data_IF_586369516136
#
_entry.id   IF_586369516136
#
_cell.length_a   1.000
_cell.length_b   1.000
_cell.length_c   1.000
_cell.angle_alpha   90.00
_cell.angle_beta   90.00
_cell.angle_gamma   90.00
#
_symmetry.space_group_name_H-M   'P 1'
#
loop_
_entity.id
_entity.type
_entity.pdbx_description
1 polymer ?
#
# COMPACT_ATOMS: atom_id res chain seq x y z
N UNK A 1 9.47 -8.20 3.72
CA UNK A 1 9.68 -7.43 2.58
C UNK A 1 10.12 -7.84 1.08
N UNK A 2 9.46 -7.57 -0.05
CA UNK A 2 9.88 -8.13 -0.94
C UNK A 2 10.86 -7.03 -2.05
N UNK A 3 10.94 -7.23 -2.41
CA UNK A 3 12.79 -6.51 -3.13
C UNK A 3 12.37 -6.57 -4.53
N UNK A 4 11.87 -5.64 -5.21
CA UNK A 4 12.30 -6.00 -6.49
C UNK A 4 12.69 -5.04 -7.74
N UNK A 5 13.76 -6.20 -8.06
CA UNK A 5 14.29 -5.18 -9.28
C UNK A 5 14.42 -5.24 -10.70
N UNK A 6 13.60 -4.33 -11.20
CA UNK A 6 13.47 -4.41 -13.05
C UNK A 6 14.20 -3.46 -14.09
N UNK A 7 14.90 -4.34 -14.80
CA UNK A 7 14.91 -3.28 -16.27
C UNK A 7 13.86 -2.42 -16.60
N UNK A 8 15.06 -1.81 -16.99
CA UNK A 8 14.28 -0.40 -17.52
C UNK A 8 13.11 -0.22 -18.37
N UNK A 9 11.66 0.17 -17.37
CA UNK A 9 10.55 -0.01 -18.26
C UNK A 9 9.55 1.06 -18.45
N UNK A 10 8.33 1.13 -18.84
CA UNK A 10 7.64 2.38 -18.87
C UNK A 10 6.89 1.91 -17.12
N UNK A 11 6.61 3.08 -16.66
CA UNK A 11 6.03 3.78 -15.21
C UNK A 11 4.58 3.31 -15.12
N UNK A 12 4.84 2.43 -14.46
CA UNK A 12 3.18 1.37 -13.73
C UNK A 12 2.90 1.65 -13.01
N UNK A 13 1.41 1.66 -12.63
CA UNK A 13 1.10 1.87 -11.36
C UNK A 13 0.18 0.67 -11.04
N UNK A 14 -0.19 -0.21 -10.04
CA UNK A 14 -0.81 -1.31 -9.98
C UNK A 14 -1.74 -1.61 -8.34
N UNK A 15 -2.46 -1.98 -8.14
CA UNK A 15 -2.78 -2.76 -6.81
C UNK A 15 -2.74 -4.13 -6.77
N UNK A 16 -2.35 -4.88 -6.12
CA UNK A 16 -3.28 -6.74 -5.75
C UNK A 16 -3.88 -6.40 -4.20
N UNK A 17 -5.18 -7.34 -4.61
CA UNK A 17 -5.29 -7.54 -3.06
C UNK A 17 -4.72 -9.29 -2.60
N UNK A 18 -4.14 -9.45 -1.40
CA UNK A 18 -3.42 -10.56 -0.91
C UNK A 18 -4.30 -11.20 0.23
N UNK A 19 -4.41 -12.31 -0.17
CA UNK A 19 -5.42 -12.93 0.70
C UNK A 19 -5.40 -13.28 2.38
N UNK A 20 -3.97 -12.95 2.59
CA UNK A 20 -3.82 -12.52 4.05
C UNK A 20 -3.06 -10.98 4.43
N UNK A 21 -3.43 -10.48 5.34
CA UNK A 21 -3.14 -9.13 5.78
C UNK A 21 -1.46 -8.82 6.37
N UNK A 22 -0.94 -8.45 5.55
CA UNK A 22 0.39 -8.07 5.83
C UNK A 22 0.79 -6.75 6.54
N UNK A 23 -0.01 -5.75 6.86
CA UNK A 23 0.07 -4.58 7.32
C UNK A 23 -1.39 -4.80 8.89
N UNK A 24 -1.13 -5.33 9.55
CA UNK A 24 -1.97 -4.99 10.79
C UNK A 24 -2.46 -3.79 11.40
N UNK A 25 -1.15 -3.25 11.40
CA UNK A 25 -1.59 -1.77 11.76
C UNK A 25 -1.44 -0.27 11.30
N UNK A 26 -2.27 -0.59 10.01
CA UNK A 26 -2.12 0.82 8.83
C UNK A 26 -3.07 1.89 9.95
N UNK A 27 -2.46 2.90 9.58
CA UNK A 27 -3.39 4.04 10.47
C UNK A 27 -4.07 4.38 8.62
N UNK A 28 -5.50 4.32 9.38
CA UNK A 28 -6.29 5.34 8.24
C UNK A 28 -6.83 6.93 8.76
N UNK A 29 -6.68 7.62 7.85
CA UNK A 29 -7.56 9.13 8.35
C UNK A 29 -8.79 9.23 7.46
N UNK A 30 -10.10 9.24 8.12
CA UNK A 30 -11.27 10.07 7.28
C UNK A 30 -11.34 11.51 7.54
N UNK A 31 -11.86 11.58 5.97
CA UNK A 31 -11.79 13.00 5.54
C UNK A 31 -13.64 13.08 5.55
N UNK A 32 -14.53 13.90 6.37
CA UNK A 32 -15.66 13.69 6.57
C UNK A 32 -15.98 14.05 8.00
N UNK A 33 -17.78 14.04 8.19
CA UNK A 33 -18.47 13.79 9.24
C UNK A 33 -18.28 12.74 10.25
N UNK A 34 -18.16 12.21 11.57
CA UNK A 34 -17.37 11.07 12.06
C UNK A 34 -18.31 9.59 12.38
N UNK A 35 -17.56 8.80 11.94
CA UNK A 35 -18.28 7.50 12.72
C UNK A 35 -16.84 6.66 12.38
N UNK A 36 -17.17 6.03 13.70
CA UNK A 36 -16.32 4.65 14.24
C UNK A 36 -14.69 4.95 14.27
N UNK A 37 -14.16 5.25 15.81
CA UNK A 37 -13.27 5.36 15.88
C UNK A 37 -12.34 5.50 15.85
N UNK A 38 -11.57 6.46 14.55
CA UNK A 38 -10.42 7.06 13.62
C UNK A 38 -10.55 8.27 13.41
N UNK A 39 -9.26 8.52 13.55
CA UNK A 39 -8.73 10.36 13.25
C UNK A 39 -9.81 10.58 12.27
N UNK A 40 -11.00 11.71 12.26
CA UNK A 40 -11.39 12.44 11.59
C UNK A 40 -10.83 13.77 11.52
N UNK A 41 -11.20 14.62 10.20
CA UNK A 41 -11.16 15.59 9.70
C UNK A 41 -11.86 16.54 8.78
N UNK A 42 -12.57 17.39 9.61
CA UNK A 42 -13.49 18.45 8.73
C UNK A 42 -12.80 19.12 7.80
N UNK A 43 -13.75 19.46 6.64
CA UNK A 43 -13.67 20.24 5.76
C UNK A 43 -12.95 21.25 5.82
N UNK A 44 -13.11 21.93 6.88
CA UNK A 44 -12.63 23.54 7.25
C UNK A 44 -11.58 22.82 7.74
N UNK A 45 -11.03 21.62 8.46
CA UNK A 45 -9.74 21.99 8.88
C UNK A 45 -8.70 21.61 7.88
N UNK A 46 -9.24 20.65 6.42
CA UNK A 46 -8.37 20.50 5.33
C UNK A 46 -8.02 22.08 4.78
N UNK A 47 -9.22 23.28 5.08
CA UNK A 47 -9.00 24.32 4.10
C UNK A 47 -7.59 25.33 5.21
N UNK A 48 -8.12 25.41 6.68
CA UNK A 48 -6.45 25.45 7.25
C UNK A 48 -5.28 25.17 7.00
N UNK A 49 -5.65 23.96 6.93
CA UNK A 49 -3.75 23.17 6.88
C UNK A 49 -2.98 23.55 5.73
N UNK A 50 -3.92 23.79 4.06
CA UNK A 50 -3.64 23.97 2.97
C UNK A 50 -2.64 25.08 3.03
N UNK A 51 -2.37 26.22 4.04
CA UNK A 51 -1.90 27.22 3.70
C UNK A 51 -0.40 26.85 4.34
N UNK A 52 -0.01 25.81 5.28
CA UNK A 52 1.20 25.69 5.20
C UNK A 52 1.55 24.59 5.25
N UNK A 53 2.76 24.68 4.40
CA UNK A 53 3.23 22.94 3.67
C UNK A 53 3.90 21.95 4.74
N UNK A 54 4.29 23.07 5.75
CA UNK A 54 5.03 22.10 6.87
C UNK A 54 4.30 21.28 7.60
N UNK A 55 3.02 21.88 8.13
CA UNK A 55 1.92 20.40 8.39
C UNK A 55 1.38 19.48 7.80
N UNK A 56 0.86 20.31 6.41
CA UNK A 56 0.56 19.03 5.44
C UNK A 56 1.63 17.78 5.49
N UNK A 57 2.64 17.96 5.57
CA UNK A 57 3.65 17.17 5.36
C UNK A 57 4.04 16.29 6.27
N UNK A 58 3.70 17.12 7.93
CA UNK A 58 3.87 16.21 9.14
C UNK A 58 2.35 15.62 8.78
N UNK A 59 1.38 15.63 8.51
CA UNK A 59 -0.20 14.76 8.37
C UNK A 59 0.15 13.67 7.72
N UNK A 60 0.21 14.19 6.33
CA UNK A 60 0.68 13.13 5.30
C UNK A 60 1.72 11.95 5.92
N UNK A 61 2.69 12.28 6.59
CA UNK A 61 3.53 11.02 7.21
C UNK A 61 2.49 10.16 8.84
N UNK A 62 1.86 10.75 8.76
CA UNK A 62 1.44 9.98 10.32
C UNK A 62 0.15 8.63 9.85
N UNK A 63 -0.33 9.54 8.66
CA UNK A 63 -1.18 8.55 7.92
C UNK A 63 -0.70 7.62 6.48
N UNK A 64 -1.32 6.27 6.56
CA UNK A 64 -0.73 5.24 5.47
C UNK A 64 -1.65 5.58 4.10
N UNK A 65 -3.15 6.07 4.38
CA UNK A 65 -4.64 5.98 3.49
C UNK A 65 -5.23 6.90 3.82
N UNK A 66 -5.61 7.72 3.37
CA UNK A 66 -7.22 8.94 3.30
C UNK A 66 -8.27 8.13 2.48
N UNK A 67 -9.45 8.39 3.33
CA UNK A 67 -10.99 7.53 3.43
C UNK A 67 -11.12 8.87 3.27
N UNK A 68 -12.24 9.43 2.35
CA UNK A 68 -13.14 10.24 1.90
C UNK A 68 -14.73 9.44 2.36
N UNK A 69 -15.32 10.38 3.16
CA UNK A 69 -17.09 9.83 3.00
C UNK A 69 -17.92 9.89 2.01
N UNK A 70 -18.01 8.44 1.25
CA UNK A 70 -19.07 8.12 0.36
C UNK A 70 -20.09 6.76 1.41
N UNK A 71 -21.18 6.68 1.53
CA UNK A 71 -21.78 6.56 2.37
C UNK A 71 -22.06 4.78 2.09
N UNK A 72 -21.18 3.70 2.55
CA UNK A 72 -20.93 2.76 1.87
C UNK A 72 -19.76 2.03 3.51
N UNK A 73 -19.82 1.19 3.71
CA UNK A 73 -19.27 0.52 4.79
C UNK A 73 -18.12 0.78 5.02
N UNK A 74 -17.70 1.73 5.90
CA UNK A 74 -15.99 1.92 6.49
C UNK A 74 -15.17 0.80 6.37
N UNK A 75 -15.70 -0.30 7.49
CA UNK A 75 -15.14 -1.54 8.26
C UNK A 75 -14.47 -2.47 6.75
N UNK A 76 -15.35 -2.61 5.93
CA UNK A 76 -15.41 -2.98 4.42
C UNK A 76 -14.04 -2.53 3.45
N UNK A 77 -14.13 -1.35 3.45
CA UNK A 77 -13.10 -0.31 2.70
C UNK A 77 -11.69 0.08 3.56
N UNK A 78 -11.96 -0.37 4.65
CA UNK A 78 -10.64 -0.67 5.68
C UNK A 78 -9.72 -2.13 5.58
N UNK A 79 -10.51 -3.18 5.39
CA UNK A 79 -10.15 -4.30 5.16
C UNK A 79 -9.47 -4.43 3.76
N UNK A 80 -9.96 -3.77 2.96
CA UNK A 80 -9.82 -3.91 1.41
C UNK A 80 -8.59 -3.09 1.28
N UNK A 81 -8.20 -2.03 1.99
CA UNK A 81 -6.98 -0.70 2.12
C UNK A 81 -5.78 -1.77 2.89
N UNK A 82 -6.30 -2.52 4.37
CA UNK A 82 -5.04 -3.24 4.45
C UNK A 82 -4.69 -4.68 3.81
N UNK A 83 -5.83 -5.25 3.24
CA UNK A 83 -5.12 -5.95 2.12
C UNK A 83 -4.39 -5.88 1.05
N UNK A 84 -4.74 -4.49 0.14
CA UNK A 84 -4.17 -4.01 -0.81
C UNK A 84 -2.87 -3.61 -0.65
N UNK A 85 -1.84 -3.85 -1.48
CA UNK A 85 -0.44 -3.98 -1.55
C UNK A 85 -0.57 -2.97 -2.90
N UNK A 86 0.31 -1.93 -2.94
CA UNK A 86 0.74 -0.90 -3.95
C UNK A 86 1.78 -1.02 -4.42
N UNK A 87 2.21 -1.41 -6.09
CA UNK A 87 3.18 -1.27 -6.75
C UNK A 87 3.25 -0.25 -7.39
N UNK A 88 4.41 0.79 -6.98
CA UNK A 88 4.50 1.67 -7.60
C UNK A 88 5.79 2.07 -8.24
N UNK A 89 6.04 2.12 -9.54
CA UNK A 89 7.56 2.01 -10.39
C UNK A 89 7.62 3.99 -10.57
N UNK A 90 8.20 4.47 -10.21
CA UNK A 90 8.81 5.91 -9.82
C UNK A 90 9.68 5.95 -10.95
N UNK A 91 11.60 6.51 -10.51
CA UNK A 91 12.17 6.78 -11.20
C UNK A 91 13.19 5.61 -10.96
N UNK A 92 13.34 5.32 -9.60
CA UNK A 92 14.19 4.13 -9.13
C UNK A 92 13.71 2.41 -9.60
N UNK A 93 14.32 1.70 -10.16
CA UNK A 93 14.83 0.27 -10.42
C UNK A 93 13.96 -0.39 -9.69
N UNK A 94 14.11 -0.06 -8.26
CA UNK A 94 13.77 -0.92 -7.27
C UNK A 94 12.30 -0.73 -6.42
N UNK A 95 11.95 -1.53 -6.15
CA UNK A 95 10.56 -1.09 -5.39
C UNK A 95 10.24 -2.39 -4.25
N UNK A 96 10.11 -1.98 -2.75
CA UNK A 96 9.78 -2.40 -1.54
C UNK A 96 8.19 -2.79 -1.75
N UNK A 97 7.74 -3.86 -1.37
CA UNK A 97 6.69 -4.49 -0.91
C UNK A 97 6.53 -5.45 0.46
N UNK A 98 5.81 -4.99 1.18
CA UNK A 98 5.23 -5.87 2.23
C UNK A 98 4.36 -6.89 1.86
N UNK A 99 4.91 -8.25 2.25
CA UNK A 99 4.14 -9.26 1.45
C UNK A 99 4.23 -10.69 3.07
N UNK A 100 4.52 -9.76 3.69
CA UNK A 100 4.17 -10.63 5.02
C UNK A 100 4.92 -10.21 6.47
N UNK A 101 4.28 -11.02 7.73
CA UNK A 101 4.67 -10.29 8.92
C UNK A 101 5.02 -11.41 9.69
N UNK A 102 5.95 -11.48 11.11
CA UNK A 102 6.63 -12.48 11.61
C UNK A 102 5.25 -13.59 12.29
N UNK A 103 4.10 -12.98 12.23
CA UNK A 103 3.18 -14.09 12.70
C UNK A 103 2.02 -14.51 12.01
N UNK A 104 2.84 -14.92 10.86
CA UNK A 104 2.09 -15.49 9.59
C UNK A 104 2.56 -17.34 9.29
N UNK A 105 2.40 -17.67 9.02
CA UNK A 105 2.67 -19.12 8.30
C UNK A 105 3.46 -19.09 7.07
N UNK A 106 4.49 -19.60 7.21
CA UNK A 106 5.67 -20.21 5.96
C UNK A 106 4.94 -20.07 4.42
N UNK A 107 3.96 -20.93 4.73
CA UNK A 107 2.69 -20.88 3.31
C UNK A 107 1.68 -20.09 2.86
N UNK A 108 1.52 -19.68 3.74
CA UNK A 108 0.79 -18.14 3.89
C UNK A 108 1.64 -16.92 3.31
N UNK A 109 2.68 -16.61 3.36
CA UNK A 109 4.08 -15.83 3.07
C UNK A 109 4.18 -16.76 1.62
N UNK A 110 4.28 -17.50 1.48
CA UNK A 110 4.45 -17.99 -0.15
C UNK A 110 3.45 -17.77 -1.00
N UNK A 111 2.29 -18.39 -0.59
CA UNK A 111 0.51 -17.62 -1.36
C UNK A 111 0.84 -16.01 -1.68
N UNK A 112 1.11 -15.38 -0.81
CA UNK A 112 1.12 -14.18 -0.90
C UNK A 112 2.50 -13.50 -1.90
N UNK A 113 3.51 -14.18 -1.68
CA UNK A 113 4.73 -13.70 -2.37
C UNK A 113 4.34 -14.48 -4.23
N UNK A 114 3.80 -15.60 -4.16
CA UNK A 114 3.37 -15.81 -5.86
C UNK A 114 2.57 -15.36 -6.32
N UNK A 115 1.64 -14.53 -5.60
CA UNK A 115 0.63 -13.78 -6.06
C UNK A 115 0.93 -12.60 -6.11
N UNK A 116 1.89 -11.78 -5.66
CA UNK A 116 2.36 -10.88 -5.60
C UNK A 116 3.44 -10.36 -7.17
N UNK A 117 4.10 -11.66 -7.38
CA UNK A 117 5.51 -11.94 -8.27
C UNK A 117 4.16 -12.35 -9.36
N UNK A 118 3.38 -12.92 -9.75
CA UNK A 118 2.38 -12.88 -10.55
C UNK A 118 1.65 -11.91 -11.13
N UNK A 119 0.94 -10.96 -10.25
CA UNK A 119 0.63 -9.66 -10.04
C UNK A 119 1.86 -8.86 -11.41
N UNK A 120 3.20 -9.08 -10.80
CA UNK A 120 3.89 -8.05 -11.22
C UNK A 120 4.21 -8.60 -12.46
N UNK A 121 4.70 -9.47 -13.08
CA UNK A 121 4.43 -10.37 -14.12
C UNK A 121 3.30 -9.79 -15.22
N UNK A 122 2.22 -10.02 -14.62
CA UNK A 122 1.26 -9.51 -15.69
C UNK A 122 1.23 -8.13 -16.14
N UNK A 123 2.14 -7.00 -15.33
CA UNK A 123 1.98 -5.69 -15.49
C UNK A 123 2.99 -5.61 -16.30
N UNK A 124 4.09 -6.23 -16.71
CA UNK A 124 5.29 -6.01 -17.57
C UNK A 124 4.71 -6.27 -18.98
N UNK A 125 5.38 -6.17 -19.72
CA UNK A 125 4.78 -6.41 -21.51
C UNK A 125 5.95 -7.33 -21.36
N UNK A 126 6.83 -7.75 -21.29
CA UNK A 126 7.90 -9.20 -21.29
C UNK A 126 7.88 -9.69 -20.46
N UNK A 127 7.02 -9.45 -19.34
CA UNK A 127 6.83 -10.49 -18.36
C UNK A 127 8.40 -10.93 -17.39
N UNK A 128 8.85 -12.29 -17.63
CA UNK A 128 9.91 -12.51 -16.55
C UNK A 128 11.23 -11.99 -17.25
N UNK A 129 11.16 -11.39 -18.79
CA UNK A 129 12.91 -11.40 -18.98
C UNK A 129 12.89 -9.53 -18.35
N UNK A 130 12.17 -8.53 -18.16
CA UNK A 130 12.31 -7.51 -17.62
C UNK A 130 12.62 -7.79 -15.74
N UNK A 131 12.69 -8.81 -15.67
CA UNK A 131 12.77 -9.28 -13.85
C UNK A 131 14.41 -9.60 -13.77
N UNK A 132 15.20 -8.42 -12.98
CA UNK A 132 16.44 -8.67 -13.16
C UNK A 132 16.74 -9.76 -11.37
N UNK A 133 16.02 -9.45 -10.77
CA UNK A 133 16.63 -10.30 -9.16
C UNK A 133 15.23 -10.16 -8.79
N UNK A 134 14.71 -11.06 -7.71
CA UNK A 134 13.68 -10.75 -6.38
C UNK A 134 14.68 -11.45 -5.50
N UNK A 135 14.16 -10.30 -4.66
CA UNK A 135 14.16 -10.27 -3.02
C UNK A 135 13.59 -10.36 -2.22
N UNK A 136 14.07 -11.47 -1.24
CA UNK A 136 12.96 -11.73 -0.06
C UNK A 136 14.01 -11.34 1.47
N UNK A 137 13.29 -10.04 1.79
CA UNK A 137 14.02 -9.81 3.34
C UNK A 137 13.11 -9.48 4.56
N UNK A 138 13.53 -9.67 5.40
CA UNK A 138 12.33 -10.07 6.66
C UNK A 138 13.25 -8.42 7.47
N UNK A 139 12.33 -7.99 7.73
CA UNK A 139 12.99 -6.92 9.00
C UNK A 139 13.62 -7.40 10.28
N UNK A 140 14.88 -7.45 10.22
CA UNK A 140 15.69 -7.75 11.63
C UNK A 140 14.91 -6.35 12.78
#
# INVERSE_FOLDING_TARGET
MLGLCLLKEKRFSGSVRLPHIPHPKMKVCMLGDAYIGLDHMDVEGLKRLNKNKKLVKKFAKKYHDFLASEAESLESKVNETKVMVKFQLKKVLCMGVAVGNLGMEEKQIFQNVQLSVNFLVSLLKKNWQNVRCLYLKSTM
#
